data_IF_295508064096
#
_entry.id   IF_295508064096
#
_cell.length_a   1.000
_cell.length_b   1.000
_cell.length_c   1.000
_cell.angle_alpha   90.00
_cell.angle_beta   90.00
_cell.angle_gamma   90.00
#
_symmetry.space_group_name_H-M   'P 1'
#
loop_
_entity.id
_entity.type
_entity.pdbx_description
1 polymer ?
#
# COMPACT_ATOMS: atom_id res chain seq x y z
N UNK A 1 -19.25 -16.61 24.41
CA UNK A 1 -18.76 -15.76 25.58
C UNK A 1 -17.02 -16.14 26.25
N UNK A 2 -16.93 -17.21 26.14
CA UNK A 2 -15.51 -17.32 26.08
C UNK A 2 -14.47 -17.12 24.80
N UNK A 3 -14.80 -16.96 23.97
CA UNK A 3 -14.13 -16.71 22.48
C UNK A 3 -13.63 -15.26 22.58
N UNK A 4 -14.34 -13.95 23.06
CA UNK A 4 -14.04 -12.39 23.12
C UNK A 4 -12.62 -12.70 24.14
N UNK A 5 -12.59 -12.95 25.16
CA UNK A 5 -11.96 -12.90 26.23
C UNK A 5 -10.42 -12.93 25.65
N UNK A 6 -10.04 -14.44 24.60
CA UNK A 6 -8.76 -14.52 24.60
C UNK A 6 -8.09 -13.36 23.24
N UNK A 7 -9.05 -12.78 22.55
CA UNK A 7 -9.14 -12.09 21.60
C UNK A 7 -8.22 -11.02 22.26
N UNK A 8 -8.84 -10.37 22.77
CA UNK A 8 -8.31 -9.19 24.22
C UNK A 8 -6.85 -9.22 24.62
N UNK A 9 -6.37 -10.69 25.13
CA UNK A 9 -5.06 -11.27 25.40
C UNK A 9 -4.14 -11.04 24.58
N UNK A 10 -4.81 -11.20 23.17
CA UNK A 10 -3.55 -11.02 22.54
C UNK A 10 -3.16 -9.72 21.76
N UNK A 11 -4.40 -8.64 21.44
CA UNK A 11 -4.49 -7.78 20.72
C UNK A 11 -3.30 -6.52 21.39
N UNK A 12 -2.54 -6.04 20.18
CA UNK A 12 -1.26 -5.22 20.10
C UNK A 12 -1.75 -4.03 19.42
N UNK A 13 -3.13 -3.02 20.57
CA UNK A 13 -3.64 -2.13 19.96
C UNK A 13 -2.38 -0.56 19.52
N UNK A 14 -1.24 -0.80 19.86
CA UNK A 14 -0.17 0.14 19.82
C UNK A 14 0.67 -0.56 17.92
N UNK A 15 0.18 -1.49 17.51
CA UNK A 15 0.81 -2.39 16.52
C UNK A 15 -0.58 -1.33 15.25
N UNK A 16 -1.54 -1.77 15.82
CA UNK A 16 -2.71 -1.84 14.79
C UNK A 16 -2.84 -0.71 14.32
N UNK A 17 -2.75 0.89 15.66
CA UNK A 17 -2.97 2.32 15.82
C UNK A 17 -2.18 1.99 14.65
N UNK A 18 -0.78 1.72 14.43
CA UNK A 18 0.56 2.26 13.81
C UNK A 18 0.15 2.00 12.12
N UNK A 19 -0.10 0.77 12.09
CA UNK A 19 -0.23 0.39 10.57
C UNK A 19 -1.34 1.19 9.74
N UNK A 20 -2.77 1.67 10.46
CA UNK A 20 -3.87 2.82 10.38
C UNK A 20 -3.01 3.74 9.56
N UNK A 21 -2.08 4.39 10.82
CA UNK A 21 -1.20 5.99 10.02
C UNK A 21 -0.37 5.70 8.91
N UNK A 22 0.09 4.05 8.97
CA UNK A 22 0.76 3.99 7.37
C UNK A 22 -0.53 4.07 6.09
N UNK A 23 -1.37 3.50 6.30
CA UNK A 23 -2.43 3.20 5.56
C UNK A 23 -3.15 4.46 5.01
N UNK A 24 -3.52 5.16 6.15
CA UNK A 24 -4.15 6.61 6.04
C UNK A 24 -3.04 7.44 4.90
N UNK A 25 -1.72 7.77 5.71
CA UNK A 25 -1.03 8.14 4.63
C UNK A 25 -0.32 7.84 3.63
N UNK A 26 -0.84 6.77 2.99
CA UNK A 26 -0.53 6.33 1.89
C UNK A 26 -1.43 6.63 0.96
N UNK A 27 -2.54 7.13 1.23
CA UNK A 27 -3.94 7.47 0.70
C UNK A 27 -3.94 9.51 0.35
N UNK A 28 -2.76 9.50 0.93
CA UNK A 28 -2.66 11.62 0.64
C UNK A 28 -1.96 11.99 0.23
N UNK A 29 -1.75 12.64 -0.50
CA UNK A 29 -1.13 13.49 -0.85
C UNK A 29 -0.68 14.51 -0.63
N UNK A 30 0.59 14.68 -0.19
CA UNK A 30 1.50 16.26 0.89
C UNK A 30 1.51 15.87 1.80
N UNK A 31 1.40 14.67 2.77
CA UNK A 31 1.29 14.77 4.28
C UNK A 31 -0.14 14.94 5.25
N UNK A 32 0.31 14.92 6.81
CA UNK A 32 -1.22 14.82 7.28
C UNK A 32 -0.42 15.40 8.68
N UNK A 33 -1.03 16.74 9.06
CA UNK A 33 -0.96 16.95 10.31
C UNK A 33 -1.30 15.95 11.76
N UNK A 34 -0.83 16.17 12.64
CA UNK A 34 -1.19 15.45 14.00
C UNK A 34 -3.18 15.25 14.07
N UNK A 35 -3.10 16.68 14.27
CA UNK A 35 -4.45 16.97 14.00
C UNK A 35 -5.77 16.34 13.30
N UNK A 36 -5.46 16.14 12.19
CA UNK A 36 -5.73 15.84 10.78
C UNK A 36 -5.90 14.43 10.75
N UNK A 37 -4.87 13.58 10.82
CA UNK A 37 -5.17 12.18 11.68
C UNK A 37 -5.11 12.00 12.89
N UNK A 38 -5.56 11.93 13.77
CA UNK A 38 -6.81 12.13 14.76
C UNK A 38 -7.69 12.09 14.22
N UNK A 39 -8.25 13.37 13.53
CA UNK A 39 -9.77 13.31 13.01
C UNK A 39 -9.98 12.49 11.77
N UNK A 40 -9.32 11.83 11.21
CA UNK A 40 -9.51 11.08 10.47
C UNK A 40 -9.66 9.27 11.00
N UNK A 41 -8.65 9.22 11.75
CA UNK A 41 -8.98 7.87 12.28
C UNK A 41 -9.47 7.17 13.81
N UNK A 42 -11.15 8.58 13.57
CA UNK A 42 -11.77 9.09 14.79
C UNK A 42 -11.18 8.41 16.12
N UNK A 43 -9.65 9.01 16.71
CA UNK A 43 -9.26 8.69 17.57
C UNK A 43 -8.61 9.98 18.51
N UNK A 44 -8.29 9.88 19.39
CA UNK A 44 -7.64 11.23 20.07
C UNK A 44 -6.34 11.40 20.08
N UNK A 45 -5.82 12.44 19.75
CA UNK A 45 -4.51 12.78 19.22
C UNK A 45 -3.10 12.83 20.32
N UNK A 46 -3.93 12.31 21.47
CA UNK A 46 -2.55 11.88 22.47
C UNK A 46 -2.35 10.16 22.45
N UNK A 47 -3.50 9.65 21.87
CA UNK A 47 -3.17 7.78 21.28
C UNK A 47 -2.77 7.49 20.07
N UNK A 48 -2.47 8.46 19.24
CA UNK A 48 -1.43 8.04 18.14
C UNK A 48 -0.03 9.04 18.17
N UNK A 49 0.63 9.98 19.22
CA UNK A 49 1.57 10.68 19.15
C UNK A 49 2.89 9.67 19.47
N UNK A 50 2.71 8.64 20.26
CA UNK A 50 3.71 7.81 20.66
C UNK A 50 3.93 6.70 18.82
N UNK A 51 3.05 6.26 18.41
CA UNK A 51 2.97 5.53 17.22
C UNK A 51 3.62 6.47 15.94
N UNK A 52 3.58 7.80 16.14
CA UNK A 52 4.12 8.81 15.46
C UNK A 52 5.24 9.11 15.33
N UNK A 53 6.02 8.74 16.53
CA UNK A 53 7.03 9.27 17.22
C UNK A 53 7.74 7.98 16.99
N UNK A 54 7.30 6.87 17.18
CA UNK A 54 8.03 5.49 16.78
C UNK A 54 8.43 5.15 15.05
N UNK A 55 7.53 5.62 14.17
CA UNK A 55 7.22 5.18 12.67
C UNK A 55 8.42 6.33 12.07
N UNK A 56 8.71 7.56 13.05
CA UNK A 56 9.53 8.34 12.60
C UNK A 56 11.00 7.88 12.77
N UNK A 57 11.45 7.58 14.30
CA UNK A 57 12.47 7.15 14.35
C UNK A 57 13.08 5.46 13.93
N UNK A 58 11.71 4.49 13.35
CA UNK A 58 12.11 4.07 12.82
C UNK A 58 12.01 4.20 11.02
N UNK A 59 12.24 5.78 10.44
CA UNK A 59 12.16 6.05 9.35
C UNK A 59 11.10 5.57 8.38
N UNK A 60 9.88 5.40 8.87
CA UNK A 60 8.79 4.73 7.59
C UNK A 60 8.24 6.18 7.60
N UNK A 61 7.69 7.25 8.75
CA UNK A 61 7.13 8.16 8.67
C UNK A 61 8.15 9.90 8.25
N UNK A 62 8.47 10.68 7.98
CA UNK A 62 8.84 12.07 8.12
C UNK A 62 8.22 13.07 8.00
N UNK A 63 8.77 13.75 9.26
CA UNK A 63 8.51 15.26 9.38
C UNK A 63 9.49 16.64 9.00
N UNK A 64 9.52 16.84 7.56
CA UNK A 64 10.30 17.63 7.70
C UNK A 64 10.14 19.47 7.81
N UNK A 65 10.83 19.98 8.92
CA UNK A 65 10.75 21.28 9.65
C UNK A 65 9.32 22.09 9.53
N UNK A 66 8.76 21.45 9.17
CA UNK A 66 7.09 21.83 9.15
C UNK A 66 5.93 20.58 10.14
N UNK A 67 4.65 20.68 10.44
CA UNK A 67 4.00 19.80 11.58
C UNK A 67 3.19 18.79 10.67
N UNK A 68 3.74 18.73 9.36
CA UNK A 68 3.22 17.53 8.49
C UNK A 68 4.15 15.93 8.27
N UNK A 69 2.68 15.16 8.70
CA UNK A 69 3.67 13.53 8.31
C UNK A 69 3.87 13.05 7.17
N UNK A 70 4.82 12.80 6.46
CA UNK A 70 4.37 12.16 5.05
C UNK A 70 5.21 10.43 5.20
N UNK A 71 4.57 9.37 4.47
CA UNK A 71 5.76 8.63 4.26
C UNK A 71 6.90 8.61 3.52
N UNK A 72 8.12 7.99 4.03
CA UNK A 72 9.12 7.56 3.40
C UNK A 72 9.06 6.62 2.10
N UNK A 73 9.69 6.43 1.44
CA UNK A 73 10.30 5.02 0.84
C UNK A 73 10.76 3.91 1.50
N UNK A 74 10.84 3.84 2.33
CA UNK A 74 10.98 2.68 3.45
C UNK A 74 10.33 1.32 3.05
N UNK A 75 8.86 1.95 2.84
CA UNK A 75 7.88 0.73 2.69
C UNK A 75 8.28 0.01 1.02
N UNK A 76 8.31 1.04 0.34
CA UNK A 76 8.63 0.33 -1.34
C UNK A 76 9.99 -0.32 -1.33
N UNK A 77 10.82 0.09 -0.18
CA UNK A 77 12.31 -0.84 -0.51
C UNK A 77 12.27 -2.03 0.45
N UNK A 78 11.43 -2.15 1.63
CA UNK A 78 10.81 -3.74 2.13
C UNK A 78 10.00 -4.62 1.19
N UNK A 79 9.46 -3.94 0.71
CA UNK A 79 8.58 -4.50 -0.57
C UNK A 79 9.01 -5.07 -1.59
N UNK A 80 10.45 -4.23 -1.95
CA UNK A 80 11.19 -4.80 -3.13
C UNK A 80 12.42 -5.94 -2.87
N UNK A 81 12.27 -6.25 -1.23
CA UNK A 81 13.05 -7.30 -0.39
C UNK A 81 12.13 -8.85 -0.81
N UNK A 82 10.77 -8.65 -1.28
CA UNK A 82 9.98 -10.45 -1.50
C UNK A 82 10.27 -10.24 -2.65
N UNK A 83 11.30 -11.59 -2.66
CA UNK A 83 11.95 -12.32 -3.41
C UNK A 83 10.60 -13.14 -4.65
N UNK A 84 9.90 -13.49 -4.08
CA UNK A 84 8.98 -14.56 -5.21
C UNK A 84 8.28 -13.72 -6.28
N UNK A 85 8.01 -12.18 -5.75
CA UNK A 85 6.91 -11.38 -6.23
C UNK A 85 7.97 -10.86 -7.25
N UNK A 86 9.33 -10.17 -6.99
CA UNK A 86 10.13 -10.02 -7.06
C UNK A 86 11.07 -10.25 -9.06
N UNK A 87 11.13 -11.81 -8.27
CA UNK A 87 11.61 -12.78 -9.71
C UNK A 87 9.89 -12.97 -10.73
N UNK A 88 8.96 -13.00 -10.19
CA UNK A 88 7.60 -12.84 -10.79
C UNK A 88 7.96 -12.29 -11.65
N UNK A 89 7.65 -10.54 -11.65
CA UNK A 89 8.12 -9.70 -12.42
C UNK A 89 8.91 -9.41 -13.33
N UNK A 90 10.29 -9.51 -12.76
CA UNK A 90 11.40 -9.55 -13.89
C UNK A 90 11.19 -10.62 -15.05
N UNK A 91 10.32 -11.79 -15.02
CA UNK A 91 10.58 -12.77 -15.93
C UNK A 91 9.32 -12.26 -16.67
N UNK A 92 8.32 -11.56 -15.97
CA UNK A 92 7.03 -11.38 -17.06
C UNK A 92 7.24 -10.03 -17.63
N UNK A 93 8.01 -9.07 -17.16
CA UNK A 93 7.86 -7.83 -17.80
C UNK A 93 8.22 -7.93 -19.78
N UNK A 94 9.66 -9.02 -19.66
CA UNK A 94 9.78 -8.41 -20.93
C UNK A 94 8.57 -9.21 -22.26
N UNK A 95 8.14 -10.06 -21.54
CA UNK A 95 6.98 -10.91 -22.39
C UNK A 95 5.39 -9.62 -22.42
N UNK A 96 5.25 -8.91 -21.34
CA UNK A 96 4.12 -7.91 -21.18
C UNK A 96 5.21 -7.13 -22.22
N UNK A 97 6.00 -6.86 -22.39
CA UNK A 97 6.28 -5.73 -23.33
C UNK A 97 5.95 -5.53 -24.58
N UNK A 98 6.25 -7.09 -25.15
CA UNK A 98 6.34 -8.01 -26.35
C UNK A 98 4.14 -7.82 -26.78
N UNK A 99 3.50 -8.10 -25.69
CA UNK A 99 2.29 -8.53 -25.69
C UNK A 99 1.81 -6.74 -26.17
N UNK A 100 2.39 -5.98 -25.13
CA UNK A 100 1.71 -4.56 -25.76
C UNK A 100 2.35 -3.88 -26.80
N UNK A 101 3.35 -4.38 -27.18
CA UNK A 101 3.76 -3.79 -28.46
C UNK A 101 2.91 -4.16 -29.66
N UNK A 102 2.58 -5.69 -29.74
CA UNK A 102 1.78 -5.93 -30.47
C UNK A 102 0.48 -6.35 -31.00
N UNK A 103 -0.30 -5.83 -28.92
CA UNK A 103 -1.51 -6.09 -28.91
C UNK A 103 -1.96 -4.29 -29.55
N UNK A 104 -1.08 -3.42 -29.25
CA UNK A 104 -0.96 -1.93 -28.91
C UNK A 104 -2.33 -1.20 -27.75
N UNK A 105 -1.97 -2.58 -26.82
CA UNK A 105 -3.08 -2.18 -25.67
C UNK A 105 -2.07 -2.09 -24.41
N UNK A 106 -2.36 -1.74 -23.15
CA UNK A 106 -1.74 -1.78 -21.80
C UNK A 106 -2.04 -3.06 -21.58
N UNK A 107 -1.60 -3.91 -20.63
CA UNK A 107 -1.32 -5.27 -19.88
C UNK A 107 -0.94 -5.06 -18.33
N UNK A 108 -1.62 -5.94 -17.52
CA UNK A 108 -1.34 -6.44 -16.30
C UNK A 108 -0.95 -7.43 -15.94
N UNK A 109 0.13 -7.33 -14.59
CA UNK A 109 0.25 -8.69 -13.93
C UNK A 109 -0.16 -8.48 -13.01
N UNK A 110 -0.95 -10.21 -12.47
CA UNK A 110 -2.47 -10.02 -10.99
C UNK A 110 -1.61 -11.27 -10.20
N UNK A 111 -1.50 -11.16 -9.41
CA UNK A 111 -1.49 -12.07 -8.08
C UNK A 111 -3.37 -11.92 -7.26
N UNK A 112 -3.66 -13.71 -7.00
CA UNK A 112 -4.34 -13.77 -5.85
C UNK A 112 -3.84 -13.03 -5.22
N UNK A 113 -4.26 -12.52 -3.56
CA UNK A 113 -3.63 -12.29 -2.75
C UNK A 113 -5.02 -11.99 -1.72
N UNK A 114 -5.36 -13.23 -0.81
CA UNK A 114 -6.15 -12.69 0.33
C UNK A 114 -7.79 -12.05 -0.58
N UNK A 115 -8.03 -12.74 -1.33
CA UNK A 115 -9.54 -12.61 -1.72
C UNK A 115 -9.46 -11.94 -2.37
N UNK A 116 -8.45 -10.97 -2.81
CA UNK A 116 -8.41 -9.59 -3.68
C UNK A 116 -7.64 -10.31 -5.20
N UNK A 117 -7.89 -9.85 -6.68
CA UNK A 117 -6.66 -9.32 -7.39
C UNK A 117 -5.59 -8.29 -7.14
N UNK A 118 -4.26 -8.77 -6.75
CA UNK A 118 -3.33 -7.55 -7.02
C UNK A 118 -2.57 -7.22 -8.38
N UNK A 119 -2.64 -6.44 -8.06
CA UNK A 119 -1.91 -5.98 -9.47
C UNK A 119 0.10 -5.41 -8.97
N UNK A 120 0.65 -6.80 -9.37
CA UNK A 120 2.23 -6.65 -9.49
C UNK A 120 2.94 -5.87 -10.47
N UNK A 121 2.47 -5.89 -11.39
CA UNK A 121 3.36 -5.41 -12.42
C UNK A 121 2.46 -5.01 -13.82
N UNK A 122 2.36 -3.74 -14.38
CA UNK A 122 1.80 -3.32 -15.52
C UNK A 122 2.83 -2.77 -16.71
N UNK A 123 2.28 -2.88 -17.96
CA UNK A 123 2.93 -2.61 -18.65
C UNK A 123 2.02 -1.10 -20.05
N UNK A 124 2.35 -0.25 -20.04
CA UNK A 124 1.48 1.04 -20.64
C UNK A 124 1.57 0.35 -22.27
N UNK A 125 0.38 0.92 -23.15
CA UNK A 125 0.52 0.75 -24.46
C UNK A 125 1.29 1.64 -25.02
N UNK A 126 2.32 1.23 -25.85
CA UNK A 126 2.65 1.96 -26.90
C UNK A 126 3.09 3.76 -27.28
N UNK A 127 1.68 3.65 -28.07
CA UNK A 127 1.09 4.96 -28.90
C UNK A 127 -0.42 5.31 -28.39
N UNK A 128 -0.56 5.15 -27.28
CA UNK A 128 -2.25 5.03 -26.94
C UNK A 128 -2.95 5.68 -25.55
N UNK A 129 -4.01 6.15 -25.70
CA UNK A 129 -4.24 7.10 -24.02
C UNK A 129 -5.02 5.66 -23.77
N UNK A 130 -4.14 4.75 -22.73
CA UNK A 130 -4.36 3.52 -22.18
C UNK A 130 -5.02 3.81 -20.84
N UNK A 131 -6.06 2.99 -20.32
CA UNK A 131 -6.44 3.04 -19.27
C UNK A 131 -5.63 1.90 -18.14
N UNK A 132 -4.72 2.88 -17.19
CA UNK A 132 -3.65 1.38 -16.31
C UNK A 132 -4.13 1.54 -15.17
N UNK A 133 -4.51 -0.09 -14.68
CA UNK A 133 -4.71 -0.02 -13.20
C UNK A 133 -3.09 0.10 -12.51
N UNK A 134 -2.86 0.68 -11.19
CA UNK A 134 -1.90 0.84 -10.53
C UNK A 134 -1.61 -0.43 -9.88
N UNK A 135 -0.23 -0.93 -10.35
CA UNK A 135 0.34 -1.46 -9.21
C UNK A 135 0.30 -1.11 -7.84
N UNK A 136 -0.33 -2.17 -7.45
CA UNK A 136 -0.80 -2.32 -5.44
C UNK A 136 -2.18 -1.88 -5.41
N UNK A 137 -2.99 -1.85 -6.78
CA UNK A 137 -4.70 -1.69 -6.84
C UNK A 137 -4.94 -2.96 -6.63
N UNK A 138 -5.95 -3.02 -5.58
CA UNK A 138 -7.26 -4.52 -5.24
C UNK A 138 -8.16 -4.06 -6.15
N UNK A 139 -8.37 -5.47 -7.45
CA UNK A 139 -9.29 -5.60 -7.72
C UNK A 139 -10.37 -6.77 -7.12
N UNK A 140 -11.53 -6.43 -7.24
CA UNK A 140 -12.64 -7.73 -7.54
C UNK A 140 -12.47 -8.94 -7.88
N UNK A 141 -12.50 -9.95 -7.77
CA UNK A 141 -12.54 -10.61 -8.23
C UNK A 141 -13.90 -11.44 -9.27
N UNK A 142 -14.90 -10.73 -8.94
CA UNK A 142 -16.22 -10.44 -8.81
C UNK A 142 -16.31 -9.60 -10.36
N UNK A 143 -15.39 -8.24 -10.20
CA UNK A 143 -16.30 -7.46 -11.54
C UNK A 143 -15.27 -7.32 -12.15
N UNK A 144 -14.22 -8.20 -12.39
CA UNK A 144 -13.15 -8.26 -13.64
C UNK A 144 -13.71 -8.96 -14.56
N UNK A 145 -13.70 -8.37 -15.66
CA UNK A 145 -13.39 -9.26 -17.07
C UNK A 145 -12.27 -9.84 -17.24
N UNK A 146 -12.76 -11.19 -17.75
CA UNK A 146 -12.39 -12.49 -17.64
C UNK A 146 -12.07 -12.96 -19.26
#
# INVERSE_FOLDING_TARGET
MAEDEDEDRYRAPALDKGLDILELLAGVDGGLTQAEIAKKLDRSPNEFYRMLDRLVRRGYVTRPDGDRYSLTLKLFGLAQLHAPVRRLVSYATPLMRELAETSQQANQLVVFDRGSAVVIAQQEAPDYWGISIRVGSHISLFDTGS
#
